data_IF_550670937803
#
_entry.id   IF_550670937803
#
_cell.length_a   1.000
_cell.length_b   1.000
_cell.length_c   1.000
_cell.angle_alpha   90.00
_cell.angle_beta   90.00
_cell.angle_gamma   90.00
#
_symmetry.space_group_name_H-M   'P 1'
#
loop_
_entity.id
_entity.type
_entity.pdbx_description
1 polymer ?
#
# COMPACT_ATOMS: atom_id res chain seq x y z
N UNK A 1 -17.34 14.67 18.36
CA UNK A 1 -19.02 13.86 17.65
C UNK A 1 -18.78 13.97 16.04
N UNK A 2 -18.56 12.69 15.95
CA UNK A 2 -19.14 12.40 14.55
C UNK A 2 -20.31 12.13 14.46
N UNK A 3 -20.80 13.07 13.35
CA UNK A 3 -21.93 13.21 13.22
C UNK A 3 -22.28 11.85 11.81
N UNK A 4 -23.39 11.01 12.21
CA UNK A 4 -23.86 9.92 11.55
C UNK A 4 -24.44 10.32 10.35
N UNK A 5 -23.50 10.72 9.20
CA UNK A 5 -24.17 11.12 7.81
C UNK A 5 -24.13 9.45 8.04
N UNK A 6 -25.98 9.86 7.24
CA UNK A 6 -26.67 8.63 6.63
C UNK A 6 -25.97 8.51 4.75
N UNK A 7 -25.01 7.60 5.01
CA UNK A 7 -24.19 7.51 3.56
C UNK A 7 -25.72 6.72 2.47
N UNK A 8 -26.11 7.00 1.47
CA UNK A 8 -27.15 6.76 0.58
C UNK A 8 -26.73 5.21 0.89
N UNK A 9 -27.83 4.49 1.36
CA UNK A 9 -27.40 2.88 0.60
C UNK A 9 -27.79 2.50 -1.06
N UNK A 10 -26.40 2.28 -1.42
CA UNK A 10 -26.49 1.68 -2.83
C UNK A 10 -27.20 0.21 -2.74
N UNK A 11 -27.72 0.56 -4.00
CA UNK A 11 -28.95 -0.62 -4.06
C UNK A 11 -27.64 -1.93 -5.14
N UNK A 12 -27.22 -3.32 -4.54
CA UNK A 12 -26.47 -3.81 -5.32
C UNK A 12 -26.43 -4.17 -6.59
N UNK A 13 -27.27 -3.77 -7.52
CA UNK A 13 -27.75 -3.74 -8.50
C UNK A 13 -26.86 -2.96 -9.39
N UNK A 14 -26.49 -1.47 -8.64
CA UNK A 14 -25.71 -0.31 -9.47
C UNK A 14 -24.21 -0.79 -9.08
N UNK A 15 -23.90 -1.79 -9.76
CA UNK A 15 -22.14 -1.43 -9.51
C UNK A 15 -21.55 -0.72 -10.34
N UNK A 16 -20.98 0.55 -9.67
CA UNK A 16 -19.85 1.88 -10.44
C UNK A 16 -19.72 1.00 -11.57
N UNK A 17 -19.78 2.01 -12.47
CA UNK A 17 -18.54 1.69 -13.29
C UNK A 17 -17.62 2.46 -13.14
N UNK A 18 -16.19 1.01 -13.05
CA UNK A 18 -14.85 1.92 -12.48
C UNK A 18 -14.20 1.86 -13.67
N UNK A 19 -14.52 3.49 -14.08
CA UNK A 19 -13.35 4.16 -14.47
C UNK A 19 -11.72 3.84 -14.02
N UNK A 20 -11.33 2.96 -14.42
CA UNK A 20 -10.30 2.83 -14.83
C UNK A 20 -9.51 4.00 -15.19
N UNK A 21 -8.64 5.16 -14.65
CA UNK A 21 -8.01 6.13 -15.63
C UNK A 21 -6.92 5.72 -16.25
N UNK A 22 -6.70 5.77 -17.34
CA UNK A 22 -5.46 5.38 -18.51
C UNK A 22 -4.21 5.78 -18.24
N UNK A 23 -3.85 5.45 -17.16
CA UNK A 23 -2.59 6.36 -16.17
C UNK A 23 -1.38 5.89 -17.14
N UNK A 24 -1.16 6.63 -18.00
CA UNK A 24 0.19 6.29 -19.10
C UNK A 24 1.36 6.44 -17.91
N UNK A 25 1.73 5.56 -17.71
CA UNK A 25 3.08 5.71 -16.49
C UNK A 25 4.40 6.18 -17.18
N UNK A 26 4.29 6.15 -18.67
CA UNK A 26 5.64 6.70 -19.58
C UNK A 26 6.14 5.05 -19.37
N UNK A 27 6.74 4.72 -21.06
CA UNK A 27 7.10 3.18 -20.83
C UNK A 27 8.84 2.84 -20.34
N UNK A 28 9.05 3.85 -19.76
CA UNK A 28 10.91 3.74 -18.94
C UNK A 28 10.74 3.29 -17.31
N UNK A 29 9.42 3.50 -16.49
CA UNK A 29 9.53 3.43 -15.07
C UNK A 29 9.82 2.58 -14.89
N UNK A 30 10.71 1.81 -14.21
CA UNK A 30 11.15 0.41 -13.54
C UNK A 30 10.61 0.13 -12.11
N UNK A 31 10.01 -0.66 -12.07
CA UNK A 31 9.04 -0.78 -10.55
C UNK A 31 9.47 -1.76 -9.80
N UNK A 32 10.28 -1.87 -8.88
CA UNK A 32 10.27 -3.26 -8.09
C UNK A 32 9.46 -3.79 -7.34
N UNK A 33 8.89 -4.98 -7.49
CA UNK A 33 8.04 -5.72 -6.85
C UNK A 33 8.72 -6.22 -5.33
N UNK A 34 8.71 -5.85 -4.59
CA UNK A 34 9.48 -6.54 -3.65
C UNK A 34 9.12 -7.96 -3.14
N UNK A 35 9.81 -8.71 -2.72
CA UNK A 35 9.20 -10.17 -2.05
C UNK A 35 10.17 -10.55 -1.29
N UNK A 36 9.51 -10.55 0.04
CA UNK A 36 9.93 -11.70 1.74
C UNK A 36 9.19 -12.43 1.56
N UNK A 37 9.91 -13.41 2.58
CA UNK A 37 9.04 -14.74 3.05
C UNK A 37 7.67 -14.57 3.22
N UNK A 38 6.79 -15.04 2.58
CA UNK A 38 5.17 -14.96 3.07
C UNK A 38 4.31 -14.04 2.36
N UNK A 39 5.29 -13.33 1.43
CA UNK A 39 4.76 -12.49 0.06
C UNK A 39 3.97 -13.35 -0.82
N UNK A 40 2.70 -13.14 -1.26
CA UNK A 40 2.60 -14.11 -2.07
C UNK A 40 1.55 -13.20 -3.40
N UNK A 41 1.25 -11.89 -3.22
CA UNK A 41 1.02 -11.02 -4.23
C UNK A 41 1.76 -10.53 -5.22
N UNK A 42 3.37 -10.89 -5.79
CA UNK A 42 4.17 -10.25 -6.23
C UNK A 42 3.90 -10.12 -7.65
N UNK A 43 3.32 -11.94 -8.24
CA UNK A 43 2.84 -11.59 -9.53
C UNK A 43 1.78 -11.31 -10.20
N UNK A 44 0.74 -11.07 -9.29
CA UNK A 44 -0.37 -10.27 -9.42
C UNK A 44 0.05 -8.39 -9.66
N UNK A 45 1.00 -8.29 -8.67
CA UNK A 45 1.39 -6.72 -8.63
C UNK A 45 2.40 -6.22 -9.55
N UNK A 46 2.82 -7.50 -10.21
CA UNK A 46 4.22 -7.41 -11.39
C UNK A 46 3.15 -7.45 -12.57
N UNK A 47 2.61 -7.73 -12.83
CA UNK A 47 1.25 -8.04 -13.85
C UNK A 47 0.02 -6.75 -13.77
N UNK A 48 -0.02 -6.16 -12.82
CA UNK A 48 -1.10 -4.96 -12.64
C UNK A 48 0.13 -3.61 -13.27
N UNK A 49 1.48 -3.66 -12.78
CA UNK A 49 1.95 -2.81 -13.55
C UNK A 49 1.96 -2.62 -14.62
N UNK A 50 3.02 -3.79 -15.78
CA UNK A 50 2.84 -3.93 -16.95
C UNK A 50 1.57 -3.61 -17.40
N UNK A 51 0.13 -4.19 -17.21
CA UNK A 51 -0.69 -3.71 -17.33
C UNK A 51 -1.18 -2.72 -17.76
N UNK A 52 -0.51 -1.27 -16.66
CA UNK A 52 -0.58 0.33 -16.99
C UNK A 52 0.65 0.58 -17.37
N UNK A 53 1.80 -0.15 -18.19
CA UNK A 53 2.79 0.46 -19.54
C UNK A 53 3.69 0.43 -18.24
N UNK A 54 3.87 0.24 -17.17
CA UNK A 54 5.36 -0.45 -16.63
C UNK A 54 6.09 -1.26 -17.27
N UNK A 55 7.57 -1.25 -16.26
CA UNK A 55 8.39 -2.16 -16.16
C UNK A 55 8.17 -2.46 -14.70
N UNK A 56 8.14 -4.14 -14.53
CA UNK A 56 8.01 -4.60 -13.14
C UNK A 56 8.96 -5.69 -13.17
N UNK A 57 9.63 -5.97 -11.94
CA UNK A 57 10.96 -6.79 -11.57
C UNK A 57 10.41 -7.33 -10.30
N UNK A 58 10.53 -8.62 -10.25
CA UNK A 58 10.30 -8.76 -8.60
C UNK A 58 11.76 -8.68 -8.13
N UNK A 59 11.87 -8.38 -6.94
CA UNK A 59 13.05 -8.13 -6.28
C UNK A 59 13.09 -8.80 -5.01
N UNK A 60 13.72 -10.06 -4.94
CA UNK A 60 13.79 -11.10 -4.04
C UNK A 60 14.74 -10.83 -2.73
N UNK A 61 14.14 -10.64 -1.61
CA UNK A 61 14.67 -10.10 -0.16
C UNK A 61 16.20 -11.04 -0.39
N UNK A 62 16.91 -12.04 -1.11
CA UNK A 62 17.96 -12.65 -1.22
C UNK A 62 19.18 -11.76 -2.26
N UNK A 63 18.42 -10.67 -2.95
CA UNK A 63 19.42 -9.79 -3.47
C UNK A 63 19.87 -9.44 -2.59
N UNK A 64 21.06 -8.17 -3.46
CA UNK A 64 21.92 -7.23 -2.73
C UNK A 64 20.90 -5.73 -2.67
N UNK A 65 20.67 -5.81 -1.23
CA UNK A 65 19.83 -4.57 -1.09
C UNK A 65 20.23 -3.27 -2.16
N UNK A 66 21.06 -3.14 -2.07
CA UNK A 66 22.04 -1.58 -3.22
C UNK A 66 21.65 -1.56 -4.47
N UNK A 67 21.11 -2.61 -5.11
CA UNK A 67 20.58 -2.62 -6.83
C UNK A 67 19.21 -2.11 -6.28
N UNK A 68 18.34 -1.61 -5.34
CA UNK A 68 17.21 -1.17 -5.18
C UNK A 68 17.47 0.26 -5.58
N UNK A 69 18.69 0.55 -5.76
CA UNK A 69 19.09 2.10 -6.85
C UNK A 69 18.61 2.28 -7.71
N UNK A 70 18.61 1.12 -8.98
CA UNK A 70 18.72 0.62 -10.14
C UNK A 70 16.89 1.01 -10.94
N UNK A 71 15.64 1.13 -9.28
CA UNK A 71 14.72 1.03 -9.67
C UNK A 71 14.19 2.53 -9.68
N UNK A 72 12.98 3.32 -10.29
CA UNK A 72 12.11 4.25 -10.30
C UNK A 72 10.81 4.64 -9.22
N UNK A 73 10.53 3.26 -8.69
CA UNK A 73 9.68 3.23 -7.56
C UNK A 73 9.58 1.89 -7.23
N UNK A 74 8.88 1.63 -5.75
CA UNK A 74 8.79 0.15 -5.28
C UNK A 74 7.52 0.22 -4.82
N UNK A 75 7.12 -1.25 -5.20
CA UNK A 75 5.95 -1.62 -4.39
C UNK A 75 6.13 -2.78 -3.53
N UNK A 76 5.42 -2.80 -2.32
CA UNK A 76 5.61 -3.77 -1.58
C UNK A 76 4.28 -4.53 -1.54
N UNK A 77 3.84 -5.75 -1.70
CA UNK A 77 2.90 -6.44 -2.37
C UNK A 77 1.91 -7.32 -0.97
N UNK A 78 0.84 -7.31 -0.87
CA UNK A 78 -0.07 -8.03 -0.14
C UNK A 78 0.58 -9.48 0.33
N UNK A 79 0.07 -10.59 1.22
CA UNK A 79 0.55 -12.06 1.54
C UNK A 79 0.61 -11.60 3.21
N UNK A 80 1.03 -12.37 3.65
CA UNK A 80 1.45 -12.43 5.22
C UNK A 80 3.25 -12.69 5.46
N UNK A 81 4.28 -11.64 5.50
CA UNK A 81 5.23 -11.93 5.49
C UNK A 81 5.34 -12.07 6.67
N UNK A 82 6.89 -13.09 6.75
CA UNK A 82 7.26 -13.85 7.39
C UNK A 82 6.03 -14.69 8.71
N UNK A 83 4.82 -14.99 8.03
CA UNK A 83 3.67 -15.56 8.80
C UNK A 83 3.07 -14.76 9.94
N UNK A 84 3.10 -13.36 9.65
CA UNK A 84 2.91 -12.09 10.46
C UNK A 84 3.32 -12.41 12.21
N UNK A 85 4.22 -13.31 12.19
CA UNK A 85 4.68 -13.41 13.79
C UNK A 85 4.47 -12.09 14.27
N UNK A 86 4.40 -12.08 15.37
CA UNK A 86 4.40 -10.83 16.37
C UNK A 86 3.49 -10.61 16.20
N UNK A 87 2.88 -9.45 14.79
CA UNK A 87 2.10 -8.81 13.87
C UNK A 87 2.28 -8.72 13.01
N UNK A 88 1.21 -8.96 12.16
CA UNK A 88 1.19 -8.39 10.54
C UNK A 88 2.49 -6.96 10.35
N UNK A 89 3.50 -7.67 9.31
CA UNK A 89 4.45 -6.53 8.99
C UNK A 89 5.81 -6.58 10.00
N UNK A 90 5.88 -6.72 11.49
CA UNK A 90 6.31 -6.23 11.89
C UNK A 90 7.86 -7.15 12.19
N UNK A 91 8.06 -8.27 12.03
CA UNK A 91 9.03 -8.71 11.20
C UNK A 91 9.64 -8.33 9.94
N UNK A 92 9.29 -8.35 8.53
CA UNK A 92 9.80 -7.75 7.48
C UNK A 92 9.74 -6.49 7.94
N UNK A 93 9.63 -5.14 8.37
CA UNK A 93 9.70 -4.02 8.65
C UNK A 93 11.15 -4.01 9.39
N UNK A 94 11.66 -5.03 9.79
CA UNK A 94 13.06 -5.10 10.52
C UNK A 94 14.02 -5.62 9.55
N UNK A 95 13.70 -6.28 8.10
CA UNK A 95 14.41 -6.54 6.99
C UNK A 95 15.72 -5.96 6.43
N UNK A 96 16.31 -6.01 5.87
CA UNK A 96 17.83 -4.80 6.02
C UNK A 96 17.08 -4.68 4.26
N UNK A 97 16.31 -4.94 3.54
CA UNK A 97 15.92 -4.70 2.19
C UNK A 97 14.88 -3.51 2.68
N UNK A 98 13.85 -3.31 3.71
CA UNK A 98 13.16 -2.29 4.28
C UNK A 98 13.62 -1.12 4.26
N UNK A 99 15.06 -1.13 5.13
CA UNK A 99 16.27 -0.37 5.35
C UNK A 99 16.56 0.41 4.34
N UNK A 100 16.94 -0.55 3.18
CA UNK A 100 17.58 0.11 1.45
C UNK A 100 16.27 0.67 1.11
N UNK A 101 15.44 0.50 1.03
CA UNK A 101 14.27 0.73 0.87
C UNK A 101 13.66 2.31 1.21
N UNK A 102 13.70 2.52 2.70
CA UNK A 102 13.60 3.85 3.06
C UNK A 102 14.87 4.64 2.51
N UNK A 103 16.19 4.08 2.40
CA UNK A 103 16.70 5.43 1.63
C UNK A 103 16.53 5.94 0.32
N UNK A 104 15.81 4.97 -0.51
CA UNK A 104 15.15 4.78 -1.99
C UNK A 104 14.39 6.26 -1.71
N UNK A 105 13.01 5.84 -0.59
CA UNK A 105 11.65 6.75 -0.41
C UNK A 105 12.40 8.30 0.43
N UNK A 106 13.44 7.90 0.72
CA UNK A 106 13.87 9.54 1.14
C UNK A 106 14.81 10.33 0.11
N UNK A 107 15.42 9.55 -0.76
CA UNK A 107 15.73 9.95 -2.10
C UNK A 107 14.72 10.83 -3.34
N UNK A 108 13.10 10.35 -2.83
CA UNK A 108 12.17 11.23 -3.28
C UNK A 108 11.73 10.00 -4.32
N UNK A 109 11.82 9.07 -4.08
CA UNK A 109 11.29 7.72 -4.83
C UNK A 109 10.43 7.32 -4.18
N UNK A 110 8.53 7.05 -5.33
CA UNK A 110 7.59 6.76 -4.54
C UNK A 110 7.98 4.82 -3.90
N UNK A 111 6.52 5.26 -3.11
CA UNK A 111 6.91 3.54 -2.40
C UNK A 111 5.20 3.36 -2.56
N UNK A 112 4.79 1.96 -2.69
CA UNK A 112 3.42 1.82 -2.44
C UNK A 112 3.37 0.75 -1.63
N UNK A 113 2.31 0.58 -0.64
CA UNK A 113 2.06 -0.76 -0.11
C UNK A 113 0.76 -1.12 -0.52
N UNK A 114 0.93 -2.14 -0.41
CA UNK A 114 -0.86 -3.02 -0.08
C UNK A 114 -1.13 -3.68 0.84
N UNK A 115 -2.38 -3.88 1.46
CA UNK A 115 -2.45 -5.17 1.98
C UNK A 115 -1.34 -5.14 3.59
N UNK A 116 -0.65 -6.28 3.55
CA UNK A 116 0.36 -6.56 3.93
C UNK A 116 1.69 -5.61 3.95
N UNK A 117 1.73 -5.37 2.70
CA UNK A 117 2.47 -4.15 2.61
C UNK A 117 2.35 -2.55 3.00
N UNK A 118 1.20 -2.52 3.15
CA UNK A 118 0.87 -1.53 3.98
C UNK A 118 1.17 -1.48 5.80
N UNK A 119 1.02 -2.67 6.20
CA UNK A 119 1.59 -2.96 7.33
C UNK A 119 3.09 -3.13 7.47
N UNK A 120 3.74 -3.40 6.62
CA UNK A 120 5.27 -3.53 6.73
C UNK A 120 5.69 -2.09 6.97
N UNK A 121 5.04 -1.15 6.24
CA UNK A 121 5.35 0.33 6.04
C UNK A 121 5.15 0.86 6.89
N UNK A 122 3.77 1.01 7.86
CA UNK A 122 3.58 1.67 8.93
C UNK A 122 4.88 0.92 9.91
N UNK A 123 4.88 -0.51 10.38
CA UNK A 123 5.78 -1.20 11.22
C UNK A 123 7.17 -0.27 10.76
N UNK A 124 7.79 -0.27 9.77
CA UNK A 124 9.18 0.63 9.19
C UNK A 124 9.02 1.94 9.74
N UNK A 125 7.77 2.57 10.14
CA UNK A 125 7.72 4.13 10.34
C UNK A 125 7.82 5.11 8.94
N UNK A 126 6.93 4.26 7.97
CA UNK A 126 7.38 4.78 6.18
C UNK A 126 6.05 5.52 5.75
N UNK A 127 4.87 4.88 6.66
CA UNK A 127 3.58 5.32 6.90
C UNK A 127 3.22 5.83 8.06
N UNK A 128 2.74 7.43 8.40
CA UNK A 128 2.78 8.46 7.24
C UNK A 128 3.71 9.10 7.10
N UNK A 129 5.15 8.84 7.62
CA UNK A 129 6.27 9.33 7.17
C UNK A 129 6.41 10.58 7.59
N UNK A 130 5.83 11.52 8.73
CA UNK A 130 6.00 12.69 8.57
C UNK A 130 7.21 13.31 8.99
N UNK A 131 7.65 12.46 10.59
CA UNK A 131 9.08 12.78 11.02
C UNK A 131 10.32 12.75 10.47
N UNK A 132 10.13 11.64 9.24
CA UNK A 132 11.46 11.24 8.85
C UNK A 132 12.07 10.37 9.92
N UNK A 133 13.55 9.98 9.18
CA UNK A 133 13.91 9.06 9.88
C UNK A 133 13.46 7.12 10.40
N UNK A 134 12.47 6.70 9.86
CA UNK A 134 11.70 5.86 10.09
C UNK A 134 11.07 5.67 11.68
N UNK A 135 11.03 6.72 12.02
CA UNK A 135 10.08 6.70 13.55
C UNK A 135 8.52 6.03 13.32
N UNK A 136 8.41 5.24 13.63
CA UNK A 136 7.14 4.58 13.43
C UNK A 136 6.21 5.76 14.62
N UNK A 137 4.82 6.20 13.96
CA UNK A 137 4.31 7.29 14.39
C UNK A 137 2.46 6.84 14.52
N UNK A 138 2.54 5.68 13.65
CA UNK A 138 1.01 5.21 13.94
C UNK A 138 1.19 3.40 14.26
N UNK A 139 0.23 3.06 14.76
CA UNK A 139 0.66 1.42 15.02
C UNK A 139 -0.79 0.84 14.59
N UNK A 140 -0.91 -0.54 14.05
CA UNK A 140 -1.96 -0.89 13.53
C UNK A 140 -3.08 -1.77 15.13
N UNK A 141 -4.07 -0.92 14.76
CA UNK A 141 -4.55 -1.92 16.27
C UNK A 141 -6.01 -2.56 15.37
N UNK A 142 -6.53 -3.90 16.67
CA UNK A 142 -7.45 -4.30 15.98
C UNK A 142 -8.94 -3.26 16.11
N UNK A 143 -9.76 -3.78 14.77
CA UNK A 143 -11.05 -2.97 14.84
C UNK A 143 -11.91 -3.18 16.23
N UNK A 144 -12.43 -1.75 16.21
CA UNK A 144 -13.23 -1.97 16.84
C UNK A 144 -14.34 -0.83 16.44
N UNK A 145 -15.70 -1.50 15.88
CA UNK A 145 -17.32 -0.50 15.72
C UNK A 145 -17.71 -0.45 16.23
N UNK A 146 -18.86 0.46 16.91
CA UNK A 146 -19.66 -0.11 17.40
C UNK A 146 -20.21 -0.57 18.79
N UNK A 147 -19.22 -1.14 19.19
CA UNK A 147 -19.23 -2.15 20.51
C UNK A 147 -18.76 -3.62 20.11
N UNK A 148 -18.67 -4.01 18.82
CA UNK A 148 -18.01 -4.62 18.06
C UNK A 148 -16.67 -4.84 17.54
N UNK A 149 -15.92 -6.30 17.77
CA UNK A 149 -14.55 -6.41 17.15
C UNK A 149 -14.58 -7.61 16.03
N UNK A 150 -13.81 -7.57 15.20
CA UNK A 150 -13.55 -8.50 14.29
C UNK A 150 -13.82 -7.47 12.68
N UNK A 151 -13.86 -7.97 11.52
CA UNK A 151 -14.14 -7.68 10.40
C UNK A 151 -15.38 -6.88 10.51
N UNK A 152 -15.50 -6.00 9.27
CA UNK A 152 -16.61 -4.98 8.79
C UNK A 152 -15.96 -4.00 7.52
N UNK A 153 -16.64 -4.87 6.83
CA UNK A 153 -16.28 -4.66 5.53
C UNK A 153 -17.86 -4.07 4.99
N UNK A 154 -17.85 -3.02 4.17
CA UNK A 154 -18.85 -2.08 3.67
C UNK A 154 -18.58 -1.37 2.37
N UNK A 155 -18.81 -0.51 1.62
CA UNK A 155 -18.66 0.50 0.80
C UNK A 155 -18.14 2.09 1.37
N UNK A 156 -17.18 2.67 1.03
CA UNK A 156 -16.49 3.70 1.11
C UNK A 156 -16.52 4.61 -0.25
N UNK A 157 -16.33 5.72 0.51
CA UNK A 157 -15.90 7.08 -0.79
C UNK A 157 -14.62 7.61 0.19
N UNK A 158 -13.92 7.23 -0.84
CA UNK A 158 -12.38 7.98 -0.68
C UNK A 158 -12.35 9.24 -1.21
N UNK A 159 -12.18 10.23 -0.94
CA UNK A 159 -11.97 11.67 -1.61
C UNK A 159 -10.11 11.99 -1.25
N UNK A 160 -9.82 12.37 -2.45
CA UNK A 160 -7.84 12.56 -2.56
C UNK A 160 -8.18 14.01 -2.00
N UNK A 161 -7.00 14.28 -1.09
CA UNK A 161 -6.77 14.97 -0.03
C UNK A 161 -6.08 16.07 -1.05
N UNK A 162 -6.96 17.32 -1.55
CA UNK A 162 -6.03 18.14 -2.68
C UNK A 162 -4.86 19.28 -1.95
N UNK A 163 -4.78 18.45 -0.81
CA UNK A 163 -3.90 19.19 -0.15
C UNK A 163 -1.87 18.46 -0.18
N UNK A 164 -2.36 17.21 -0.60
CA UNK A 164 -1.58 16.01 -0.53
C UNK A 164 -0.87 16.53 -1.93
N UNK A 165 0.95 16.67 -1.41
CA UNK A 165 1.72 16.32 -2.46
C UNK A 165 2.29 14.52 -3.10
N UNK A 166 1.68 13.32 -2.56
CA UNK A 166 1.80 12.66 -3.11
C UNK A 166 1.26 12.08 -4.25
N UNK A 167 2.30 11.56 -5.53
CA UNK A 167 2.02 11.16 -6.76
C UNK A 167 1.01 10.11 -6.56
N UNK A 168 1.23 9.28 -5.97
CA UNK A 168 -0.35 8.22 -6.16
C UNK A 168 -1.64 9.00 -6.14
N UNK A 169 -1.83 9.99 -5.50
CA UNK A 169 -3.23 10.77 -5.27
C UNK A 169 -3.52 11.84 -6.48
N UNK A 170 -2.30 12.08 -7.03
CA UNK A 170 -2.40 13.46 -8.18
C UNK A 170 -3.65 12.86 -9.53
N UNK A 171 -4.03 13.76 -9.53
CA UNK A 171 -5.24 13.69 -10.85
C UNK A 171 -6.49 12.30 -10.40
N UNK A 172 -6.28 11.82 -9.09
CA UNK A 172 -7.44 10.61 -8.77
C UNK A 172 -8.47 11.10 -8.87
N UNK A 173 -9.97 10.59 -9.32
CA UNK A 173 -11.23 11.00 -8.99
C UNK A 173 -11.60 10.54 -7.62
N UNK A 174 -12.89 11.18 -7.34
CA UNK A 174 -13.41 10.31 -6.02
C UNK A 174 -13.35 8.90 -6.27
N UNK A 175 -12.92 7.75 -5.55
CA UNK A 175 -12.96 6.74 -5.75
C UNK A 175 -14.30 5.78 -4.54
N UNK A 176 -14.70 4.41 -5.15
CA UNK A 176 -15.46 3.76 -4.15
C UNK A 176 -14.57 2.82 -3.99
N UNK A 177 -14.27 2.32 -2.52
CA UNK A 177 -13.75 1.49 -2.16
C UNK A 177 -14.34 0.49 -1.15
N UNK A 178 -14.43 -1.19 -1.58
CA UNK A 178 -15.26 -1.84 -0.30
C UNK A 178 -14.00 -2.04 0.49
N UNK A 179 -13.92 -1.73 1.95
CA UNK A 179 -13.34 -2.06 2.58
C UNK A 179 -13.29 -3.11 3.52
N UNK A 180 -12.67 -4.02 3.45
CA UNK A 180 -12.63 -5.23 4.78
C UNK A 180 -11.53 -4.84 6.02
N UNK A 181 -11.98 -4.53 7.17
CA UNK A 181 -11.14 -4.16 8.38
C UNK A 181 -10.85 -5.25 8.64
N UNK A 182 -9.90 -5.38 9.46
CA UNK A 182 -9.35 -6.78 9.73
C UNK A 182 -9.87 -6.68 11.25
N UNK A 183 -9.99 -7.70 11.98
CA UNK A 183 -9.78 -7.59 13.45
C UNK A 183 -8.61 -7.80 14.21
#
# INVERSE_FOLDING_TARGET
EYEDRQLPMFDYDDEPEIIIPNINLGSSAKIAVLQMPGMNCEDESARAIISASGQAEIFRWTRPAEQLADFNGFLVPGGFSYQDRVRAGAVAAKDPLISALRTQSESGKPVLGICNGCQVLVEAGLVPGKSGNGKVEVALAPNRYAGRRGYYTRWVVLEPDSRSHCQFLENLPIIFFLISLNP
#
